data_IF_752500856551
#
_entry.id   IF_752500856551
#
_cell.length_a   1.000
_cell.length_b   1.000
_cell.length_c   1.000
_cell.angle_alpha   90.00
_cell.angle_beta   90.00
_cell.angle_gamma   90.00
#
_symmetry.space_group_name_H-M   'P 1'
#
loop_
_entity.id
_entity.type
_entity.pdbx_description
1 polymer ?
#
# COMPACT_ATOMS: atom_id res chain seq x y z
N UNK A 1 -32.03 -37.92 -21.88
CA UNK A 1 -31.98 -36.46 -21.62
C UNK A 1 -30.69 -35.78 -21.36
N UNK A 2 -30.38 -34.47 -22.77
CA UNK A 2 -29.24 -34.15 -22.84
C UNK A 2 -29.39 -32.81 -21.81
N UNK A 3 -28.52 -32.15 -21.01
CA UNK A 3 -28.55 -30.82 -20.98
C UNK A 3 -27.11 -30.14 -21.21
N UNK A 4 -27.36 -29.54 -22.24
CA UNK A 4 -26.44 -27.62 -22.79
C UNK A 4 -25.22 -27.99 -21.47
N UNK A 5 -24.14 -27.60 -22.72
CA UNK A 5 -22.84 -27.39 -22.24
C UNK A 5 -22.78 -25.37 -22.22
N UNK A 6 -21.54 -25.29 -21.43
CA UNK A 6 -21.88 -23.80 -21.06
C UNK A 6 -20.50 -22.94 -21.88
N UNK A 7 -20.91 -22.57 -22.80
CA UNK A 7 -20.18 -21.70 -23.58
C UNK A 7 -19.29 -20.46 -22.58
N UNK A 8 -18.28 -19.83 -22.86
CA UNK A 8 -17.77 -18.72 -22.03
C UNK A 8 -16.64 -18.65 -21.89
N UNK A 9 -15.63 -19.45 -22.80
CA UNK A 9 -14.10 -18.86 -22.81
C UNK A 9 -13.95 -17.20 -23.13
N UNK A 10 -14.22 -16.67 -22.36
CA UNK A 10 -13.66 -15.43 -22.09
C UNK A 10 -12.58 -15.36 -23.02
N UNK A 11 -12.27 -14.13 -23.57
CA UNK A 11 -10.58 -13.96 -24.33
C UNK A 11 -10.24 -13.60 -23.54
N UNK A 12 -9.13 -13.99 -23.37
CA UNK A 12 -8.04 -13.52 -22.40
C UNK A 12 -7.41 -12.40 -23.29
N UNK A 13 -7.65 -11.26 -22.24
CA UNK A 13 -7.36 -9.82 -22.62
C UNK A 13 -5.53 -10.02 -22.34
N UNK A 14 -5.05 -9.72 -23.97
CA UNK A 14 -3.53 -10.02 -23.97
C UNK A 14 -2.89 -8.22 -23.31
N UNK A 15 -2.67 -8.51 -22.36
CA UNK A 15 -2.64 -7.26 -21.55
C UNK A 15 -1.04 -6.72 -22.17
N UNK A 16 -0.71 -5.21 -22.48
CA UNK A 16 0.85 -5.18 -23.03
C UNK A 16 1.64 -5.52 -22.28
N UNK A 17 2.52 -5.84 -23.08
CA UNK A 17 3.75 -6.07 -21.83
C UNK A 17 4.34 -4.71 -21.06
N UNK A 18 4.45 -5.19 -19.90
CA UNK A 18 5.21 -4.27 -18.90
C UNK A 18 6.15 -2.97 -19.60
N UNK A 19 5.80 -2.01 -19.39
CA UNK A 19 6.89 -0.61 -19.63
C UNK A 19 7.91 -0.63 -18.91
N UNK A 20 9.05 -0.96 -19.35
CA UNK A 20 10.56 -0.48 -18.31
C UNK A 20 10.56 0.79 -18.41
N UNK A 21 9.75 2.01 -17.90
CA UNK A 21 9.58 3.03 -18.58
C UNK A 21 9.63 3.77 -16.89
N UNK A 22 10.71 4.50 -16.89
CA UNK A 22 10.70 5.54 -15.57
C UNK A 22 10.74 6.33 -15.53
N UNK A 23 9.27 7.27 -14.64
CA UNK A 23 9.21 8.89 -14.62
C UNK A 23 9.95 9.29 -13.65
N UNK A 24 10.40 10.43 -13.72
CA UNK A 24 11.53 10.79 -12.67
C UNK A 24 11.66 12.35 -12.58
N UNK A 25 11.42 13.00 -11.08
CA UNK A 25 11.79 14.48 -11.25
C UNK A 25 12.64 14.50 -9.95
N UNK A 26 13.61 15.50 -10.36
CA UNK A 26 14.20 15.70 -9.33
C UNK A 26 13.90 16.58 -8.42
N UNK A 27 13.94 16.85 -7.12
CA UNK A 27 13.54 17.87 -6.01
C UNK A 27 14.60 18.30 -5.50
N UNK A 28 14.88 19.61 -5.72
CA UNK A 28 15.67 20.49 -5.48
C UNK A 28 16.00 20.87 -3.64
N UNK A 29 14.67 20.62 -3.31
CA UNK A 29 14.44 20.73 -1.49
C UNK A 29 13.19 19.50 -1.12
N UNK A 30 13.39 18.76 -0.04
CA UNK A 30 12.22 17.81 0.53
C UNK A 30 11.40 18.90 0.93
N UNK A 31 10.73 19.39 0.21
CA UNK A 31 9.28 20.39 0.93
C UNK A 31 8.27 19.95 0.20
N UNK A 32 7.33 20.26 1.11
CA UNK A 32 5.59 19.95 0.66
C UNK A 32 5.45 20.52 -0.85
N UNK A 33 5.75 22.14 -1.35
CA UNK A 33 5.57 22.47 -2.57
C UNK A 33 6.44 21.89 -3.61
N UNK A 34 7.45 21.75 -3.20
CA UNK A 34 8.44 20.35 -4.19
C UNK A 34 7.94 19.14 -4.64
N UNK A 35 7.72 18.72 -3.38
CA UNK A 35 7.14 17.36 -3.75
C UNK A 35 5.78 17.50 -4.36
N UNK A 36 4.98 18.49 -3.91
CA UNK A 36 3.43 18.77 -4.77
C UNK A 36 3.77 19.08 -6.25
N UNK A 37 4.95 19.78 -6.28
CA UNK A 37 5.20 20.16 -7.94
C UNK A 37 5.60 19.10 -8.89
N UNK A 38 6.43 18.44 -8.04
CA UNK A 38 6.96 17.08 -8.93
C UNK A 38 6.35 15.94 -8.96
N UNK A 39 5.11 15.35 -8.01
CA UNK A 39 4.06 14.39 -7.95
C UNK A 39 2.85 15.07 -9.27
N UNK A 40 2.48 16.27 -8.94
CA UNK A 40 2.09 16.34 -10.07
C UNK A 40 2.10 16.78 -11.15
N UNK A 41 3.47 16.65 -11.96
CA UNK A 41 4.05 16.70 -13.36
C UNK A 41 4.23 15.21 -13.68
N UNK A 42 4.61 14.46 -12.64
CA UNK A 42 4.90 12.80 -13.20
C UNK A 42 3.80 12.05 -13.49
N UNK A 43 2.50 12.57 -12.45
CA UNK A 43 1.14 11.65 -12.81
C UNK A 43 0.63 12.62 -14.50
N UNK A 44 0.62 13.54 -14.25
CA UNK A 44 0.42 14.16 -15.52
C UNK A 44 0.83 13.77 -16.56
N UNK A 45 2.20 13.42 -16.55
CA UNK A 45 2.91 12.74 -17.87
C UNK A 45 2.53 11.39 -18.14
N UNK A 46 2.60 10.69 -16.77
CA UNK A 46 2.21 9.38 -17.12
C UNK A 46 0.76 9.36 -17.81
N UNK A 47 -0.30 10.33 -17.56
CA UNK A 47 -1.63 10.32 -17.44
C UNK A 47 -1.56 10.47 -19.13
N UNK A 48 -0.93 11.47 -19.42
CA UNK A 48 -0.69 12.04 -21.37
C UNK A 48 -0.39 11.03 -21.93
N UNK A 49 0.53 10.00 -21.32
CA UNK A 49 1.39 9.19 -22.70
C UNK A 49 0.81 7.88 -22.53
N UNK A 50 0.33 7.23 -21.22
CA UNK A 50 -0.50 6.22 -20.89
C UNK A 50 -2.33 6.06 -21.83
N UNK A 51 -3.10 7.40 -22.08
CA UNK A 51 -3.52 7.62 -22.13
C UNK A 51 -5.07 7.61 -21.16
N UNK A 52 -4.82 7.14 -20.12
CA UNK A 52 -5.36 6.87 -18.75
C UNK A 52 -5.19 7.85 -17.51
N UNK A 53 -6.58 8.07 -17.20
CA UNK A 53 -6.34 9.02 -16.34
C UNK A 53 -6.76 8.55 -14.52
N UNK A 54 -5.69 9.03 -14.07
CA UNK A 54 -5.85 7.93 -12.71
C UNK A 54 -6.92 9.03 -11.85
N UNK A 55 -8.07 8.40 -12.33
CA UNK A 55 -9.07 9.01 -11.88
C UNK A 55 -10.13 8.15 -10.95
N UNK A 56 -11.26 8.46 -10.14
CA UNK A 56 -12.24 7.17 -9.43
C UNK A 56 -12.86 6.56 -10.52
N UNK A 57 -12.75 5.28 -10.41
CA UNK A 57 -13.44 4.28 -11.04
C UNK A 57 -15.07 3.68 -10.29
N UNK A 58 -15.12 1.69 -10.07
CA UNK A 58 -16.31 1.68 -9.64
C UNK A 58 -16.12 2.25 -8.38
N UNK A 59 -15.17 1.42 -7.86
CA UNK A 59 -14.98 1.65 -6.34
C UNK A 59 -14.95 2.84 -5.40
N UNK A 60 -14.54 4.15 -6.26
CA UNK A 60 -14.55 5.42 -6.17
C UNK A 60 -13.49 5.72 -5.73
N UNK A 61 -12.44 4.97 -4.84
CA UNK A 61 -11.54 4.91 -3.98
C UNK A 61 -10.26 4.38 -4.94
N UNK A 62 -9.34 5.33 -3.44
CA UNK A 62 -7.61 4.77 -4.22
C UNK A 62 -6.62 4.58 -3.00
N UNK A 63 -5.73 3.67 -2.51
CA UNK A 63 -5.03 3.53 -1.67
C UNK A 63 -3.32 4.44 -1.68
N UNK A 64 -3.12 4.65 -0.53
CA UNK A 64 -1.79 4.97 -0.51
C UNK A 64 -0.90 4.23 0.05
N UNK A 65 0.08 3.09 -0.36
CA UNK A 65 1.08 2.11 0.49
C UNK A 65 2.00 2.84 0.74
N UNK A 66 2.13 3.59 1.90
CA UNK A 66 3.21 4.19 2.63
C UNK A 66 4.63 2.86 3.04
N UNK A 67 5.59 3.79 3.53
CA UNK A 67 6.89 2.56 4.28
C UNK A 67 7.23 3.70 5.47
N UNK A 68 6.86 2.91 6.45
CA UNK A 68 6.65 3.49 7.89
C UNK A 68 8.11 2.46 8.60
N UNK A 69 8.00 1.57 8.08
CA UNK A 69 9.25 0.43 8.60
C UNK A 69 10.76 0.64 9.10
N UNK A 70 11.45 2.01 8.27
CA UNK A 70 12.57 1.93 8.50
C UNK A 70 12.87 3.50 9.44
N UNK A 71 11.75 4.35 10.11
CA UNK A 71 11.96 4.67 11.34
C UNK A 71 11.87 6.35 10.34
N UNK A 72 11.96 7.83 11.13
CA UNK A 72 12.08 8.64 10.48
C UNK A 72 13.38 9.17 10.02
N UNK A 73 13.21 9.78 8.46
CA UNK A 73 14.33 10.13 7.85
C UNK A 73 14.83 9.02 6.78
N UNK A 74 14.01 7.72 6.50
CA UNK A 74 14.01 6.90 5.72
C UNK A 74 12.75 6.34 5.51
N UNK A 75 11.89 6.73 6.12
CA UNK A 75 10.41 6.51 5.76
C UNK A 75 9.85 7.28 4.96
N UNK A 76 8.65 7.20 4.23
CA UNK A 76 8.28 7.85 3.19
C UNK A 76 7.63 8.85 3.76
N UNK A 77 8.14 10.48 3.36
CA UNK A 77 7.65 11.29 3.65
C UNK A 77 6.65 12.33 3.83
N UNK A 78 5.88 12.66 4.68
CA UNK A 78 4.55 13.09 4.97
C UNK A 78 4.15 14.16 3.40
N UNK A 79 5.18 14.60 3.66
CA UNK A 79 4.83 15.75 2.47
C UNK A 79 4.93 15.41 1.14
N UNK A 80 6.03 14.10 1.01
CA UNK A 80 5.21 13.64 -0.51
C UNK A 80 4.36 13.05 -0.47
N UNK A 81 3.42 12.44 0.96
CA UNK A 81 2.38 11.55 0.75
C UNK A 81 1.05 12.98 0.75
N UNK A 82 1.52 13.93 1.59
CA UNK A 82 0.21 15.25 0.65
C UNK A 82 0.69 15.80 -0.58
N UNK A 83 1.48 15.77 -0.98
CA UNK A 83 1.70 16.02 -2.73
C UNK A 83 0.71 15.24 -3.77
N UNK A 84 0.55 13.81 -3.05
CA UNK A 84 0.26 12.67 -3.97
C UNK A 84 -1.44 12.98 -3.37
N UNK A 85 -1.76 13.18 -2.54
CA UNK A 85 -3.00 13.43 -1.68
C UNK A 85 -3.69 14.88 -2.62
N UNK A 86 -3.38 15.28 -2.44
CA UNK A 86 -3.45 17.31 -3.19
C UNK A 86 -3.62 16.60 -5.33
N UNK A 87 -2.56 16.05 -5.80
CA UNK A 87 -2.90 15.34 -6.71
C UNK A 87 -3.72 14.70 -7.42
N UNK A 88 -4.36 13.74 -6.17
CA UNK A 88 -5.19 12.63 -6.50
C UNK A 88 -6.70 13.63 -5.91
N UNK A 89 -6.99 14.71 -5.30
CA UNK A 89 -8.15 15.60 -5.20
C UNK A 89 -8.20 16.77 -6.93
N UNK A 90 -6.93 16.73 -7.06
CA UNK A 90 -7.44 17.72 -8.71
C UNK A 90 -8.03 16.31 -9.35
N UNK A 91 -7.66 15.38 -9.24
CA UNK A 91 -8.66 14.00 -10.02
C UNK A 91 -10.18 13.76 -9.76
N UNK A 92 -10.39 14.36 -8.94
CA UNK A 92 -11.47 14.33 -7.93
C UNK A 92 -11.99 13.18 -7.10
N UNK A 93 -11.13 12.62 -6.31
CA UNK A 93 -10.80 12.28 -5.38
C UNK A 93 -11.18 12.86 -4.09
N UNK A 94 -12.25 12.67 -3.03
CA UNK A 94 -11.74 12.65 -1.95
C UNK A 94 -11.22 12.20 -0.43
N UNK A 95 -10.69 12.89 0.48
CA UNK A 95 -9.98 12.49 0.77
C UNK A 95 -10.50 11.60 1.97
N UNK A 96 -11.33 11.22 2.46
CA UNK A 96 -12.57 10.08 2.47
C UNK A 96 -12.48 9.12 1.39
N UNK A 97 -11.76 9.11 0.79
CA UNK A 97 -11.91 8.37 -0.48
C UNK A 97 -10.26 7.89 -0.65
N UNK A 98 -9.44 8.37 -0.52
CA UNK A 98 -8.20 7.87 -0.02
C UNK A 98 -7.89 7.30 1.13
N UNK A 99 -7.00 6.35 0.82
CA UNK A 99 -6.53 5.18 1.96
C UNK A 99 -5.09 4.93 2.42
N UNK A 100 -4.66 5.30 3.14
CA UNK A 100 -3.43 5.10 3.43
C UNK A 100 -3.27 4.09 4.33
N UNK A 101 -2.05 3.35 4.04
CA UNK A 101 -1.75 1.76 4.31
C UNK A 101 -0.19 1.50 4.20
N UNK A 102 -0.34 1.25 5.72
CA UNK A 102 1.36 0.38 6.05
C UNK A 102 1.25 -0.65 6.97
N UNK A 103 1.81 -1.45 7.48
CA UNK A 103 1.86 -2.61 8.41
C UNK A 103 2.05 -2.27 9.97
N UNK A 104 2.54 -1.37 10.48
CA UNK A 104 2.63 -1.14 11.95
C UNK A 104 2.25 -0.10 12.14
N UNK A 105 1.30 -0.22 13.18
CA UNK A 105 0.27 1.31 13.74
C UNK A 105 1.80 2.11 14.59
N UNK A 106 2.52 1.30 15.35
CA UNK A 106 3.20 2.43 15.84
C UNK A 106 4.25 3.25 15.10
N UNK A 107 4.69 2.84 14.03
CA UNK A 107 5.39 3.19 13.11
C UNK A 107 4.61 4.16 12.28
N UNK A 108 3.86 4.02 11.83
CA UNK A 108 2.98 5.03 11.66
C UNK A 108 2.55 6.20 11.94
N UNK A 109 2.75 5.77 13.88
CA UNK A 109 2.61 7.37 14.46
C UNK A 109 4.00 7.89 14.65
N UNK A 110 5.02 7.30 14.65
CA UNK A 110 6.45 7.90 14.65
C UNK A 110 6.60 8.48 13.92
N UNK A 111 6.31 8.44 12.13
CA UNK A 111 6.63 9.01 11.03
C UNK A 111 5.21 9.96 10.94
N UNK A 112 4.83 10.37 12.27
CA UNK A 112 3.35 11.66 11.56
C UNK A 112 2.52 10.99 10.85
N UNK A 113 2.37 10.01 10.45
CA UNK A 113 0.72 9.39 10.29
C UNK A 113 -0.89 8.80 10.67
N UNK A 114 -0.33 8.79 12.40
CA UNK A 114 -0.95 8.87 13.32
C UNK A 114 -0.81 9.99 14.19
N UNK A 115 -1.86 9.98 14.71
CA UNK A 115 -1.63 10.92 16.54
C UNK A 115 -1.09 10.10 17.71
N UNK A 116 -0.27 10.45 18.88
CA UNK A 116 -0.33 10.14 19.67
C UNK A 116 -1.10 9.23 20.16
N UNK A 117 -1.01 8.11 20.87
CA UNK A 117 -1.52 7.32 21.58
C UNK A 117 -3.01 8.15 22.23
N UNK A 118 -2.57 9.05 22.99
CA UNK A 118 -2.50 9.53 23.78
C UNK A 118 -4.05 10.19 23.43
N UNK A 119 -3.81 10.77 22.12
CA UNK A 119 -4.92 11.71 21.45
C UNK A 119 -6.00 10.79 20.94
N UNK A 120 -5.63 9.63 20.47
CA UNK A 120 -6.30 8.63 19.43
C UNK A 120 -6.66 9.35 18.29
N UNK A 121 -6.83 8.34 17.54
CA UNK A 121 -7.24 8.91 16.25
C UNK A 121 -6.70 7.72 15.21
N UNK A 122 -7.00 7.37 13.64
CA UNK A 122 -7.07 6.64 12.38
C UNK A 122 -7.14 7.63 11.21
N UNK A 123 -6.85 8.92 11.30
CA UNK A 123 -6.65 9.92 9.88
C UNK A 123 -5.22 10.50 10.08
N UNK A 124 -4.50 10.86 8.73
CA UNK A 124 -3.89 11.61 8.50
C UNK A 124 -4.65 12.88 7.74
N UNK A 125 -4.94 14.06 8.35
CA UNK A 125 -5.24 15.02 7.44
C UNK A 125 -6.58 14.95 7.12
N UNK A 126 -7.41 14.05 7.61
CA UNK A 126 -8.81 13.57 6.87
C UNK A 126 -8.81 12.02 6.29
N UNK A 127 -7.41 12.07 5.46
CA UNK A 127 -7.26 10.47 5.32
C UNK A 127 -7.37 9.41 5.83
N UNK A 128 -8.28 8.66 5.83
CA UNK A 128 -8.10 7.00 6.82
C UNK A 128 -6.95 6.46 6.50
N UNK A 129 -6.48 6.04 7.86
CA UNK A 129 -5.40 5.63 7.70
C UNK A 129 -5.33 3.82 8.43
N UNK A 130 -4.96 2.81 7.94
CA UNK A 130 -5.05 1.65 8.08
C UNK A 130 -3.40 1.05 8.78
N UNK A 131 -3.68 0.03 9.82
CA UNK A 131 -2.16 -0.16 10.01
C UNK A 131 -2.60 -1.66 10.13
N UNK A 132 -1.84 -2.61 9.37
CA UNK A 132 -1.86 -4.06 9.18
C UNK A 132 -1.85 -4.81 10.35
N UNK A 133 -0.77 -5.14 10.78
CA UNK A 133 -0.75 -5.20 12.27
C UNK A 133 -1.55 -5.51 13.23
N UNK A 134 -3.13 -4.80 13.02
CA UNK A 134 -3.73 -4.38 14.12
C UNK A 134 -5.21 -5.90 13.94
N UNK A 135 -4.73 -6.94 13.15
CA UNK A 135 -5.09 -7.95 12.87
C UNK A 135 -6.75 -7.73 12.35
N UNK A 136 -6.80 -6.42 11.86
CA UNK A 136 -8.72 -6.83 11.42
C UNK A 136 -9.08 -6.67 9.95
N UNK A 137 -7.63 -6.41 9.01
CA UNK A 137 -7.52 -6.44 7.53
C UNK A 137 -7.30 -7.39 7.15
N UNK A 138 -6.99 -8.50 7.61
CA UNK A 138 -6.88 -9.60 7.12
C UNK A 138 -7.32 -10.68 6.82
N UNK A 139 -7.85 -11.38 5.30
CA UNK A 139 -8.82 -12.44 5.14
C UNK A 139 -8.34 -13.54 5.58
N UNK A 140 -8.76 -14.61 6.14
CA UNK A 140 -7.95 -15.98 6.34
C UNK A 140 -7.86 -16.80 5.31
N UNK A 141 -8.45 -16.58 4.24
CA UNK A 141 -8.43 -17.57 3.29
C UNK A 141 -7.24 -16.86 2.21
N UNK A 142 -7.61 -15.13 2.34
CA UNK A 142 -6.17 -14.63 1.42
C UNK A 142 -4.86 -14.40 2.18
N UNK A 143 -3.65 -15.52 2.06
CA UNK A 143 -2.43 -15.28 2.90
C UNK A 143 -1.49 -16.43 1.35
N UNK A 144 -0.44 -15.69 1.45
CA UNK A 144 1.00 -15.88 1.01
C UNK A 144 1.60 -16.85 2.20
N UNK A 145 1.86 -18.37 1.73
CA UNK A 145 2.78 -19.07 2.66
C UNK A 145 4.41 -18.64 2.52
N UNK A 146 4.54 -18.11 2.98
CA UNK A 146 6.04 -17.59 3.13
C UNK A 146 7.00 -19.00 2.92
N UNK A 147 7.94 -19.34 2.01
CA UNK A 147 8.81 -20.17 2.03
C UNK A 147 10.11 -19.95 2.72
N UNK A 148 10.17 -18.73 3.40
CA UNK A 148 10.95 -18.73 4.41
C UNK A 148 11.05 -19.11 6.07
N UNK A 149 11.65 -19.51 6.68
CA UNK A 149 11.51 -20.20 8.14
C UNK A 149 10.30 -19.10 8.90
N UNK A 150 9.72 -19.30 9.59
CA UNK A 150 9.33 -18.77 10.68
C UNK A 150 10.43 -17.82 11.87
N UNK A 151 9.91 -16.44 12.16
CA UNK A 151 11.16 -16.10 13.43
C UNK A 151 11.31 -17.01 14.15
N UNK A 152 10.63 -17.54 14.47
CA UNK A 152 11.09 -19.40 15.79
C UNK A 152 12.30 -19.92 15.20
N UNK A 153 12.00 -20.88 13.86
CA UNK A 153 12.65 -21.52 13.33
C UNK A 153 14.32 -20.49 12.73
N UNK A 154 13.72 -19.20 12.65
CA UNK A 154 15.26 -18.73 12.40
C UNK A 154 15.95 -18.70 13.45
N UNK A 155 15.88 -18.45 14.40
CA UNK A 155 15.89 -18.29 16.07
C UNK A 155 16.73 -19.32 16.49
N UNK A 156 16.05 -20.57 16.07
CA UNK A 156 16.62 -21.86 16.19
C UNK A 156 17.57 -22.31 15.59
N UNK A 157 18.68 -21.43 14.94
CA UNK A 157 19.59 -21.27 14.35
C UNK A 157 20.77 -21.14 15.04
N UNK A 158 21.00 -20.05 15.82
CA UNK A 158 21.34 -19.95 16.96
C UNK A 158 21.41 -20.08 18.26
N UNK A 159 22.00 -20.43 18.97
CA UNK A 159 22.14 -20.90 20.64
C UNK A 159 21.56 -22.27 20.96
N UNK A 160 21.98 -23.04 21.58
CA UNK A 160 21.98 -24.24 22.09
C UNK A 160 21.03 -24.79 23.50
N UNK A 161 19.88 -23.95 23.20
CA UNK A 161 19.14 -24.16 24.05
C UNK A 161 17.42 -23.48 23.78
N UNK A 162 16.83 -25.18 23.22
CA UNK A 162 15.47 -24.85 22.95
C UNK A 162 14.72 -25.33 23.75
N UNK A 163 14.06 -24.14 24.36
CA UNK A 163 12.90 -24.58 24.41
C UNK A 163 12.09 -24.48 23.26
N UNK A 164 10.65 -25.62 23.28
CA UNK A 164 10.42 -25.75 22.03
C UNK A 164 9.02 -24.76 22.02
N UNK A 165 9.70 -24.03 20.86
CA UNK A 165 8.82 -22.53 20.99
C UNK A 165 7.74 -23.40 19.75
N UNK A 166 6.95 -23.42 20.02
CA UNK A 166 6.07 -24.19 19.20
C UNK A 166 5.14 -22.81 17.89
N UNK A 167 6.12 -23.21 16.78
CA UNK A 167 6.07 -22.78 15.46
C UNK A 167 4.50 -22.69 15.31
N UNK A 168 3.65 -21.67 15.22
CA UNK A 168 2.44 -21.28 14.87
C UNK A 168 2.43 -21.23 13.50
N UNK A 169 2.15 -21.97 12.26
CA UNK A 169 1.62 -22.17 11.18
C UNK A 169 1.26 -20.61 10.84
N UNK A 170 0.47 -19.72 11.20
CA UNK A 170 0.00 -18.20 11.21
C UNK A 170 1.75 -17.49 11.06
N UNK A 171 2.45 -17.95 11.55
CA UNK A 171 3.69 -16.90 11.39
C UNK A 171 4.28 -16.83 9.66
N UNK A 172 4.11 -18.32 9.45
CA UNK A 172 4.75 -18.36 8.02
C UNK A 172 3.41 -17.94 7.06
N UNK A 173 2.41 -17.55 7.53
CA UNK A 173 1.25 -16.31 6.75
C UNK A 173 1.64 -14.89 6.16
N UNK A 174 1.76 -14.70 5.19
CA UNK A 174 1.72 -13.15 5.01
C UNK A 174 0.51 -13.23 4.39
N UNK A 175 0.14 -12.34 5.13
CA UNK A 175 -1.44 -12.03 4.85
C UNK A 175 -1.33 -10.39 4.06
N UNK A 176 -2.27 -10.57 2.72
CA UNK A 176 -2.17 -9.58 1.35
C UNK A 176 -3.01 -8.48 2.09
N UNK A 177 -2.69 -7.20 1.67
CA UNK A 177 -3.47 -5.80 2.44
C UNK A 177 -4.94 -6.41 1.76
N UNK A 178 -5.79 -7.04 2.17
CA UNK A 178 -7.11 -7.07 1.85
C UNK A 178 -7.81 -5.19 1.56
N UNK A 179 -7.50 -4.76 2.36
CA UNK A 179 -8.01 -3.35 1.82
C UNK A 179 -7.56 -3.05 0.55
N UNK A 180 -6.25 -2.50 0.17
CA UNK A 180 -5.81 -2.26 -1.42
C UNK A 180 -5.92 -3.70 -2.38
N UNK A 181 -6.70 -4.37 -2.27
CA UNK A 181 -6.92 -5.43 -3.26
C UNK A 181 -8.28 -5.70 -3.52
N UNK A 182 -9.25 -5.57 -2.37
CA UNK A 182 -11.28 -5.17 -3.02
C UNK A 182 -11.59 -3.77 -2.33
N UNK A 183 -11.02 -3.41 -1.62
CA UNK A 183 -11.26 -1.63 -1.47
C UNK A 183 -11.45 -0.41 -2.34
N UNK A 184 -10.60 -0.86 -3.59
CA UNK A 184 -9.69 0.78 -4.32
C UNK A 184 -10.20 0.29 -5.50
N UNK A 185 -9.67 1.18 -6.78
CA UNK A 185 -9.84 1.09 -7.72
C UNK A 185 -8.26 0.74 -8.19
N UNK A 186 -7.33 1.37 -7.75
CA UNK A 186 -5.69 1.15 -7.57
C UNK A 186 -5.63 1.72 -6.46
N UNK A 187 -3.64 1.31 -6.16
CA UNK A 187 -2.98 2.01 -5.52
C UNK A 187 -1.82 2.18 -6.34
N UNK A 188 -1.18 3.02 -5.03
CA UNK A 188 0.83 3.91 -5.41
C UNK A 188 1.44 3.22 -4.31
N UNK A 189 2.08 2.80 -4.36
CA UNK A 189 3.13 2.63 -3.49
C UNK A 189 4.05 3.52 -3.70
N UNK A 190 4.30 4.00 -2.28
CA UNK A 190 5.04 5.19 -2.07
C UNK A 190 6.54 4.59 -1.44
N UNK A 191 7.72 5.35 -1.82
CA UNK A 191 8.86 4.51 -1.66
C UNK A 191 9.31 5.05 0.29
N UNK A 192 10.44 4.34 0.76
CA UNK A 192 10.97 5.10 1.55
C UNK A 192 12.25 5.91 1.07
N UNK A 193 12.45 6.72 2.17
CA UNK A 193 13.83 7.47 2.02
C UNK A 193 14.98 6.05 2.17
#
# INVERSE_FOLDING_TARGET
MPVAGVRGAGEAVLLPPPSNRVYEARVDAFSRERYAEAVEALVSAFERREGKRLAPGRLGRAGLKVYSGSGPGLATPPDLVRGVIEAMERRGFARKDLLIVDLREGRLRECGFLPPLSEGGDRFEGVPVIALDSGRYYDPQWYYDSPLPSRAEAALTTVDDVEERVVSEAERKSYLPAPLMFDVDFWINLPGC
#
